data_IF_208296171445
#
_entry.id   IF_208296171445
#
_cell.length_a   1.000
_cell.length_b   1.000
_cell.length_c   1.000
_cell.angle_alpha   90.00
_cell.angle_beta   90.00
_cell.angle_gamma   90.00
#
_symmetry.space_group_name_H-M   'P 1'
#
loop_
_entity.id
_entity.type
_entity.pdbx_description
1 polymer ?
#
# COMPACT_ATOMS: atom_id res chain seq x y z
N UNK A 1 -2.39 -21.50 3.33
CA UNK A 1 -1.65 -20.29 2.15
C UNK A 1 -0.21 -20.77 2.52
N UNK A 2 1.44 -21.18 1.78
CA UNK A 2 2.08 -20.94 1.99
C UNK A 2 2.58 -19.37 2.86
N UNK A 3 3.52 -19.37 3.86
CA UNK A 3 3.75 -17.94 4.60
C UNK A 3 4.51 -17.35 3.16
N UNK A 4 5.14 -17.97 2.17
CA UNK A 4 5.77 -17.36 0.89
C UNK A 4 4.40 -16.41 0.29
N UNK A 5 3.33 -17.13 0.34
CA UNK A 5 2.33 -17.01 -0.53
C UNK A 5 1.75 -14.98 0.15
N UNK A 6 1.42 -15.41 1.63
CA UNK A 6 1.15 -14.34 2.41
C UNK A 6 2.25 -13.17 2.08
N UNK A 7 3.73 -13.70 2.34
CA UNK A 7 4.82 -12.37 2.19
C UNK A 7 4.62 -11.62 0.75
N UNK A 8 4.34 -12.84 -0.55
CA UNK A 8 4.12 -11.94 -1.61
C UNK A 8 2.52 -11.00 -2.21
N UNK A 9 1.97 -11.57 -1.56
CA UNK A 9 0.25 -11.09 -1.51
C UNK A 9 0.81 -9.40 -0.40
N UNK A 10 1.54 -9.62 0.28
CA UNK A 10 1.73 -8.43 1.43
C UNK A 10 2.98 -7.38 0.15
N UNK A 11 3.83 -7.76 -0.29
CA UNK A 11 4.34 -7.00 -1.30
C UNK A 11 3.46 -6.22 -2.62
N UNK A 12 2.91 -7.21 -3.17
CA UNK A 12 1.67 -6.96 -4.00
C UNK A 12 0.59 -5.77 -3.42
N UNK A 13 0.19 -5.77 -2.53
CA UNK A 13 -0.70 -4.73 -1.65
C UNK A 13 0.45 -3.78 -1.43
N UNK A 14 1.78 -3.21 -0.84
CA UNK A 14 1.99 -2.38 -0.79
C UNK A 14 2.83 -1.74 -2.75
N UNK A 15 2.73 -2.41 -3.46
CA UNK A 15 2.71 -2.01 -5.06
C UNK A 15 1.80 -1.20 -5.27
N UNK A 16 0.70 -1.51 -5.10
CA UNK A 16 -1.11 -1.28 -5.00
C UNK A 16 -1.15 0.18 -4.40
N UNK A 17 -0.53 -0.15 -3.20
CA UNK A 17 -0.63 1.36 -2.42
C UNK A 17 0.03 2.76 -2.87
N UNK A 18 1.44 2.10 -3.59
CA UNK A 18 2.16 3.21 -4.20
C UNK A 18 1.51 3.45 -5.59
N UNK A 19 1.01 2.49 -6.14
CA UNK A 19 0.33 3.47 -7.56
C UNK A 19 -0.91 4.13 -6.76
N UNK A 20 -1.52 3.79 -5.79
CA UNK A 20 -2.80 4.55 -5.11
C UNK A 20 -2.13 6.27 -4.91
N UNK A 21 -1.30 6.16 -3.98
CA UNK A 21 -0.28 7.37 -3.90
C UNK A 21 0.11 7.83 -5.46
N UNK A 22 0.40 7.54 -6.05
CA UNK A 22 1.04 8.02 -7.40
C UNK A 22 -0.01 8.81 -8.08
N UNK A 23 -1.69 8.07 -7.65
CA UNK A 23 -2.84 8.81 -8.94
C UNK A 23 -3.53 9.22 -7.85
N UNK A 24 -3.71 9.25 -7.01
CA UNK A 24 -4.69 9.98 -5.79
C UNK A 24 -4.45 11.01 -4.83
N UNK A 25 -2.66 10.98 -5.07
CA UNK A 25 -2.29 11.97 -4.27
C UNK A 25 -0.96 12.95 -5.26
N UNK A 26 -0.36 12.70 -6.23
CA UNK A 26 0.52 12.81 -6.43
C UNK A 26 0.14 13.90 -7.62
N UNK A 27 -0.97 12.94 -8.66
CA UNK A 27 -1.52 13.05 -9.27
C UNK A 27 -2.45 14.60 -9.24
N UNK A 28 -3.16 14.80 -8.17
CA UNK A 28 -4.27 16.25 -7.90
C UNK A 28 -3.14 17.19 -7.53
N UNK A 29 -2.25 16.86 -6.62
CA UNK A 29 -0.96 18.25 -6.47
C UNK A 29 -0.14 18.57 -7.40
N UNK A 30 0.23 17.57 -8.56
CA UNK A 30 0.62 18.24 -9.95
C UNK A 30 -0.20 18.96 -10.52
N UNK A 31 -1.50 18.64 -10.60
CA UNK A 31 -2.79 19.49 -11.49
C UNK A 31 -3.34 20.69 -11.06
N UNK A 32 -2.77 20.84 -9.33
CA UNK A 32 -3.20 21.63 -8.40
C UNK A 32 -4.74 21.96 -8.24
N UNK A 33 -5.03 20.32 -8.26
CA UNK A 33 -6.52 19.97 -7.64
C UNK A 33 -6.98 19.98 -6.43
N UNK A 34 -8.33 19.85 -6.32
CA UNK A 34 -8.46 19.63 -4.11
C UNK A 34 -8.10 18.39 -4.31
N UNK A 35 -7.17 17.87 -2.79
CA UNK A 35 -7.00 16.92 -2.17
C UNK A 35 -7.96 17.40 -1.63
N UNK A 36 -8.54 15.40 -1.64
CA UNK A 36 -9.06 14.86 -0.73
C UNK A 36 -7.85 14.13 0.35
N UNK A 37 -8.76 14.12 1.46
CA UNK A 37 -7.68 13.14 2.66
C UNK A 37 -7.78 12.19 2.65
N UNK A 38 -9.36 11.39 2.09
CA UNK A 38 -9.87 10.05 2.21
C UNK A 38 -8.67 8.78 1.35
N UNK A 39 -7.83 9.28 -0.02
CA UNK A 39 -6.90 8.72 -0.18
C UNK A 39 -5.77 8.65 0.26
N UNK A 40 -5.47 9.47 1.16
CA UNK A 40 -4.20 9.44 2.27
C UNK A 40 -4.22 8.61 3.12
N UNK A 41 -5.70 8.54 4.05
CA UNK A 41 -6.13 7.89 4.93
C UNK A 41 -5.38 6.36 4.20
N UNK A 42 -6.52 5.96 3.30
CA UNK A 42 -6.50 4.94 2.97
C UNK A 42 -5.25 4.07 2.18
N UNK A 43 -4.64 4.59 1.77
CA UNK A 43 -2.95 4.49 1.41
C UNK A 43 -2.28 4.07 2.27
N UNK A 44 -1.95 4.79 3.92
CA UNK A 44 -1.55 4.74 5.04
C UNK A 44 -1.93 3.11 5.33
N UNK A 45 -3.58 2.99 6.01
CA UNK A 45 -3.38 1.64 6.07
C UNK A 45 -3.55 0.54 5.15
N UNK A 46 -3.64 0.80 3.99
CA UNK A 46 -3.04 -0.42 2.94
C UNK A 46 -1.24 -0.58 3.46
N UNK A 47 -0.30 0.36 3.11
CA UNK A 47 0.74 0.44 3.06
C UNK A 47 1.44 -0.51 4.99
N UNK A 48 0.25 -0.35 6.08
CA UNK A 48 0.71 -0.57 7.24
C UNK A 48 -0.05 -2.49 7.27
N UNK A 49 -0.84 -2.17 6.50
CA UNK A 49 -1.59 -4.21 6.36
C UNK A 49 -0.67 -4.65 4.92
N UNK A 50 -0.53 -4.02 4.48
CA UNK A 50 1.18 -4.62 3.26
C UNK A 50 2.43 -5.00 4.10
N UNK A 51 2.92 -4.12 5.52
CA UNK A 51 4.00 -4.35 5.73
C UNK A 51 3.67 -5.38 7.16
N UNK A 52 2.22 -5.37 7.68
CA UNK A 52 2.26 -6.64 8.27
C UNK A 52 2.05 -7.83 7.80
N UNK A 53 1.96 -7.94 6.26
CA UNK A 53 1.56 -9.33 5.99
C UNK A 53 2.72 -10.21 5.25
N UNK A 54 3.63 -8.90 5.07
CA UNK A 54 5.09 -8.99 4.57
C UNK A 54 5.59 -9.92 5.76
N UNK A 55 5.46 -9.00 7.16
CA UNK A 55 6.43 -9.39 8.13
C UNK A 55 5.84 -11.08 8.93
N UNK A 56 4.68 -10.68 8.75
CA UNK A 56 4.04 -12.53 9.15
C UNK A 56 4.32 -13.58 8.19
N UNK A 57 4.46 -12.87 6.99
CA UNK A 57 5.23 -14.37 6.45
C UNK A 57 6.67 -14.49 6.26
N UNK A 58 7.64 -13.10 6.77
CA UNK A 58 8.79 -13.56 6.47
C UNK A 58 8.97 -14.43 8.02
N UNK A 59 8.51 -14.09 8.72
CA UNK A 59 8.50 -14.37 10.51
C UNK A 59 9.39 -15.81 10.69
N UNK A 60 9.78 -16.76 9.57
CA UNK A 60 10.48 -18.35 10.05
C UNK A 60 11.40 -18.60 8.92
N UNK A 61 11.89 -17.52 8.02
CA UNK A 61 13.16 -17.83 7.33
C UNK A 61 14.49 -18.00 8.47
#
# INVERSE_FOLDING_TARGET
>A
MKRETIKEAGKLLLDFTKIIVAVAIIAPLVKSGKMDIAPFIFATISAASGLYLINKGAKDE
#
